data_IF_927105172641
#
_entry.id   IF_927105172641
#
_cell.length_a   1.000
_cell.length_b   1.000
_cell.length_c   1.000
_cell.angle_alpha   90.00
_cell.angle_beta   90.00
_cell.angle_gamma   90.00
#
_symmetry.space_group_name_H-M   'P 1'
#
loop_
_entity.id
_entity.type
_entity.pdbx_description
1 polymer ?
#
# COMPACT_ATOMS: atom_id res chain seq x y z
N UNK A 1 -8.89 -21.26 -8.06
CA UNK A 1 -8.40 -19.75 -8.74
C UNK A 1 -7.29 -19.78 -8.02
N UNK A 2 -6.42 -19.29 -9.51
CA UNK A 2 -5.05 -18.39 -8.73
C UNK A 2 -5.73 -16.90 -8.82
N UNK A 3 -5.01 -15.95 -7.99
CA UNK A 3 -4.88 -14.64 -8.41
C UNK A 3 -3.68 -14.02 -9.85
N UNK A 4 -4.23 -13.56 -10.26
CA UNK A 4 -3.37 -12.84 -11.68
C UNK A 4 -2.95 -11.29 -11.88
N UNK A 5 -3.67 -10.21 -10.57
CA UNK A 5 -3.38 -9.09 -10.74
C UNK A 5 -3.40 -8.66 -9.08
N UNK A 6 -2.21 -7.54 -9.39
CA UNK A 6 -1.57 -7.00 -7.85
C UNK A 6 -2.26 -5.73 -7.66
N UNK A 7 -2.89 -5.12 -6.58
CA UNK A 7 -3.33 -3.55 -6.50
C UNK A 7 -2.39 -3.25 -5.40
N UNK A 8 -1.37 -2.20 -5.40
CA UNK A 8 -0.65 -1.85 -4.23
C UNK A 8 -0.82 -0.30 -4.50
N UNK A 9 0.57 0.44 -3.75
CA UNK A 9 0.63 1.62 -4.34
C UNK A 9 2.12 1.87 -4.18
N UNK A 10 2.61 2.98 -4.68
CA UNK A 10 4.36 3.16 -3.99
C UNK A 10 4.49 2.97 -2.67
N UNK A 11 4.07 3.51 -1.57
CA UNK A 11 4.15 3.13 -0.11
C UNK A 11 3.31 3.95 0.49
N UNK A 12 3.43 4.11 2.05
CA UNK A 12 1.97 4.47 2.70
C UNK A 12 3.61 4.84 4.35
N UNK A 13 2.64 5.73 4.77
CA UNK A 13 2.97 6.77 5.98
C UNK A 13 2.37 5.43 7.16
N UNK A 14 2.89 5.15 8.41
CA UNK A 14 2.41 4.71 9.33
C UNK A 14 3.15 5.54 10.63
N UNK A 15 2.26 6.74 11.09
CA UNK A 15 2.59 7.52 11.75
C UNK A 15 4.29 8.09 11.05
N UNK A 16 5.49 8.18 11.29
CA UNK A 16 7.04 8.80 11.04
C UNK A 16 7.47 7.78 9.69
N UNK A 17 7.01 6.62 9.82
CA UNK A 17 7.50 5.19 9.23
C UNK A 17 7.27 4.84 7.55
N UNK A 18 7.76 5.51 6.83
CA UNK A 18 7.79 5.03 5.14
C UNK A 18 7.52 3.67 5.19
N UNK A 19 6.72 2.91 4.43
CA UNK A 19 6.14 1.65 4.07
C UNK A 19 6.26 1.53 2.68
N UNK A 20 7.52 0.91 2.02
CA UNK A 20 7.62 0.79 0.77
C UNK A 20 7.14 -0.47 0.09
N UNK A 21 5.55 -0.42 -0.28
CA UNK A 21 4.94 -1.26 -0.70
C UNK A 21 5.32 -1.67 -1.96
N UNK A 22 5.37 -0.74 -2.46
CA UNK A 22 6.24 -1.64 -4.02
C UNK A 22 7.70 -2.62 -4.13
N UNK A 23 8.36 -2.35 -3.34
CA UNK A 23 9.29 -2.97 -3.01
C UNK A 23 9.10 -4.36 -2.72
N UNK A 24 8.37 -4.22 -1.44
CA UNK A 24 7.76 -5.90 -0.94
C UNK A 24 7.01 -6.48 -2.05
N UNK A 25 6.01 -5.68 -2.74
CA UNK A 25 5.36 -6.10 -4.07
C UNK A 25 6.27 -6.70 -4.93
N UNK A 26 7.21 -6.52 -5.28
CA UNK A 26 8.08 -6.31 -6.69
C UNK A 26 8.94 -7.71 -5.90
N UNK A 27 9.36 -7.98 -4.54
CA UNK A 27 9.47 -9.25 -4.15
C UNK A 27 9.16 -10.28 -4.12
N UNK A 28 7.92 -10.43 -3.65
CA UNK A 28 6.92 -10.85 -3.90
C UNK A 28 6.18 -11.47 -5.08
N UNK A 29 6.22 -10.64 -6.31
CA UNK A 29 6.26 -11.34 -7.53
C UNK A 29 7.33 -11.75 -8.27
N UNK A 30 8.33 -11.67 -7.49
CA UNK A 30 9.55 -12.51 -7.99
C UNK A 30 9.47 -13.92 -7.83
N UNK A 31 9.18 -14.09 -6.11
CA UNK A 31 9.13 -15.34 -5.70
C UNK A 31 7.71 -16.44 -6.39
N UNK A 32 6.41 -15.50 -7.33
CA UNK A 32 5.69 -16.27 -7.82
C UNK A 32 6.11 -16.00 -8.87
N UNK A 33 6.53 -15.55 -9.94
CA UNK A 33 7.56 -16.07 -10.93
C UNK A 33 8.39 -16.86 -11.21
N UNK A 34 9.28 -17.20 -10.35
CA UNK A 34 10.11 -18.25 -9.66
C UNK A 34 9.40 -19.44 -9.42
N UNK A 35 8.16 -19.70 -8.67
CA UNK A 35 7.62 -20.61 -8.61
C UNK A 35 6.80 -21.12 -9.60
N UNK A 36 6.49 -20.56 -10.65
CA UNK A 36 5.80 -20.67 -12.37
C UNK A 36 4.39 -20.05 -11.87
N UNK A 37 3.96 -19.56 -11.21
CA UNK A 37 2.80 -18.90 -11.49
C UNK A 37 2.94 -17.17 -11.25
N UNK A 38 3.03 -16.54 -12.41
CA UNK A 38 3.90 -14.69 -12.39
C UNK A 38 2.06 -14.43 -12.28
N UNK A 39 2.49 -13.34 -11.71
CA UNK A 39 1.33 -11.96 -11.98
C UNK A 39 1.35 -11.43 -12.94
N UNK A 40 0.47 -11.43 -13.96
CA UNK A 40 0.19 -10.53 -15.12
C UNK A 40 0.17 -9.04 -15.26
N UNK A 41 -0.61 -8.57 -14.06
CA UNK A 41 -0.64 -6.97 -13.92
C UNK A 41 -0.71 -6.96 -12.52
N UNK A 42 0.36 -5.27 -12.38
CA UNK A 42 0.72 -4.80 -11.19
C UNK A 42 -0.27 -3.21 -11.25
N UNK A 43 -0.85 -2.83 -10.63
CA UNK A 43 -1.74 -1.81 -10.83
C UNK A 43 -0.65 -0.72 -9.56
N UNK A 44 -0.43 -0.06 -9.62
CA UNK A 44 0.58 1.02 -8.76
C UNK A 44 -0.36 2.01 -8.57
N UNK A 45 -0.74 2.01 -7.47
CA UNK A 45 -1.35 3.90 -7.22
C UNK A 45 -0.05 4.62 -6.30
N UNK A 46 0.16 5.92 -7.04
CA UNK A 46 0.71 6.83 -6.70
C UNK A 46 0.28 7.26 -5.08
N UNK A 47 0.81 7.36 -3.97
CA UNK A 47 0.25 7.27 -2.84
C UNK A 47 1.09 8.33 -2.01
N UNK A 48 2.37 8.03 -1.70
CA UNK A 48 3.49 9.21 -0.92
C UNK A 48 3.51 10.09 -2.07
N UNK A 49 2.75 11.07 -1.42
CA UNK A 49 2.44 12.76 -1.72
C UNK A 49 3.33 13.67 -0.82
N UNK A 50 4.01 13.20 0.28
CA UNK A 50 4.36 13.97 1.16
C UNK A 50 5.25 13.24 2.13
N UNK A 51 6.70 13.77 2.75
CA UNK A 51 7.21 13.82 4.34
C UNK A 51 6.49 13.70 5.51
N UNK A 52 6.04 13.35 6.52
CA UNK A 52 5.84 13.75 7.36
C UNK A 52 6.68 15.27 8.25
N UNK A 53 8.05 15.40 7.80
CA UNK A 53 8.93 16.29 7.83
C UNK A 53 8.56 17.04 7.04
N UNK A 54 7.82 17.31 6.33
CA UNK A 54 7.94 18.34 5.29
C UNK A 54 6.80 19.09 5.51
N UNK A 55 6.04 20.12 6.44
CA UNK A 55 4.59 20.72 6.17
C UNK A 55 3.98 21.59 4.93
N UNK A 56 5.02 22.28 4.23
CA UNK A 56 4.43 23.57 3.22
C UNK A 56 4.24 22.82 2.18
N UNK A 57 4.17 21.48 1.66
CA UNK A 57 3.17 20.69 0.52
C UNK A 57 2.00 20.59 1.11
N UNK A 58 0.90 21.64 0.54
CA UNK A 58 -0.77 21.31 0.99
C UNK A 58 -0.71 20.73 -0.39
N UNK A 59 -1.72 19.54 -0.49
CA UNK A 59 -2.46 19.18 -1.65
C UNK A 59 -3.70 18.54 -0.91
N UNK A 60 -4.85 19.04 -0.76
CA UNK A 60 -6.26 19.03 -0.36
C UNK A 60 -6.72 17.53 -0.21
N UNK A 61 -6.28 16.75 0.20
CA UNK A 61 -7.09 15.42 0.56
C UNK A 61 -7.54 15.41 1.94
N UNK A 62 -8.70 14.81 1.45
CA UNK A 62 -9.35 14.86 2.80
C UNK A 62 -9.03 13.63 3.32
N UNK A 63 -7.78 13.56 4.74
CA UNK A 63 -7.46 12.64 5.26
C UNK A 63 -8.31 12.37 6.18
N UNK A 64 -9.30 11.34 6.14
CA UNK A 64 -10.24 10.73 7.23
C UNK A 64 -9.45 9.80 7.88
N UNK A 65 -9.17 10.03 9.44
CA UNK A 65 -8.49 8.67 10.38
C UNK A 65 -9.09 7.55 9.63
N UNK A 66 -8.05 6.55 9.36
CA UNK A 66 -8.47 5.29 9.38
C UNK A 66 -9.14 4.51 10.30
N UNK A 67 -10.23 4.60 10.06
CA UNK A 67 -11.60 3.92 10.77
C UNK A 67 -10.89 2.34 11.17
N UNK A 68 -10.54 1.92 11.82
CA UNK A 68 -10.35 0.62 11.88
C UNK A 68 -11.96 -0.46 12.45
N UNK A 69 -12.49 -1.17 11.52
CA UNK A 69 -13.38 -1.93 11.86
C UNK A 69 -12.91 -2.62 13.59
N UNK A 70 -13.67 -1.77 14.31
CA UNK A 70 -13.33 -2.94 15.60
C UNK A 70 -14.63 -3.37 15.82
N UNK A 71 -14.70 -4.77 16.46
CA UNK A 71 -16.06 -5.58 16.91
C UNK A 71 -16.17 -5.24 18.04
N UNK A 72 -17.31 -3.80 17.53
CA UNK A 72 -18.37 -3.52 18.43
C UNK A 72 -19.07 -4.55 19.24
N UNK A 73 -18.57 -5.51 19.64
CA UNK A 73 -18.96 -6.98 20.94
C UNK A 73 -19.57 -5.99 21.95
N UNK A 74 -20.42 -5.25 22.20
CA UNK A 74 -20.81 -4.87 23.75
C UNK A 74 -21.48 -6.40 24.35
N UNK A 75 -20.63 -6.45 25.58
CA UNK A 75 -21.23 -7.76 26.63
C UNK A 75 -22.16 -7.31 26.94
#
# INVERSE_FOLDING_TARGET
MSSRILITCDGAWRGVKLIRLKELANEAMDILSKRGKPLNHCVVLQHITRSPSDPDQIVSGDERPGKRPCLSHSA
#
